data_IF_276147409117
#
_entry.id   IF_276147409117
#
_cell.length_a   1.000
_cell.length_b   1.000
_cell.length_c   1.000
_cell.angle_alpha   90.00
_cell.angle_beta   90.00
_cell.angle_gamma   90.00
#
_symmetry.space_group_name_H-M   'P 1'
#
loop_
_entity.id
_entity.type
_entity.pdbx_description
1 polymer ?
#
# COMPACT_ATOMS: atom_id res chain seq x y z
N UNK A 1 20.46 -5.72 -12.67
CA UNK A 1 19.45 -5.67 -12.17
C UNK A 1 19.01 -4.99 -13.30
N UNK A 2 17.66 -6.06 -12.85
CA UNK A 2 16.57 -6.56 -14.13
C UNK A 2 15.69 -5.11 -13.84
N UNK A 3 14.51 -4.95 -14.87
CA UNK A 3 13.91 -3.99 -14.67
C UNK A 3 12.44 -4.53 -14.01
N UNK A 4 12.54 -5.82 -13.76
CA UNK A 4 11.62 -6.30 -12.75
C UNK A 4 11.57 -5.66 -11.27
N UNK A 5 13.42 -5.94 -10.55
CA UNK A 5 13.43 -5.20 -9.89
C UNK A 5 13.80 -3.85 -9.08
N UNK A 6 13.55 -3.16 -10.46
CA UNK A 6 13.28 -1.76 -10.01
C UNK A 6 11.97 -1.36 -10.16
N UNK A 7 11.13 -1.67 -10.97
CA UNK A 7 9.29 -1.36 -11.27
C UNK A 7 9.34 -1.91 -9.46
N UNK A 8 9.53 -3.30 -9.18
CA UNK A 8 9.07 -3.65 -7.97
C UNK A 8 9.58 -2.64 -6.60
N UNK A 9 10.49 -2.19 -7.10
CA UNK A 9 10.91 -1.54 -5.96
C UNK A 9 10.45 -0.39 -5.64
N UNK A 10 10.38 0.26 -7.02
CA UNK A 10 9.32 1.45 -7.16
C UNK A 10 7.76 1.63 -6.86
N UNK A 11 7.50 0.66 -7.53
CA UNK A 11 5.94 0.65 -6.84
C UNK A 11 6.02 0.24 -5.31
N UNK A 12 6.65 -0.82 -4.12
CA UNK A 12 6.35 -0.63 -3.04
C UNK A 12 6.81 0.56 -2.72
N UNK A 13 7.49 1.56 -3.13
CA UNK A 13 7.95 2.39 -2.46
C UNK A 13 6.22 3.76 -2.59
N UNK A 14 5.58 3.64 -3.85
CA UNK A 14 4.70 4.30 -3.96
C UNK A 14 3.50 4.17 -2.91
N UNK A 15 2.93 2.50 -3.14
CA UNK A 15 2.34 2.00 -1.95
C UNK A 15 2.32 2.85 -0.94
N UNK A 16 3.49 2.64 -0.23
CA UNK A 16 4.12 2.58 1.11
C UNK A 16 3.57 4.05 1.51
N UNK A 17 4.23 4.76 0.33
CA UNK A 17 3.64 6.29 0.79
C UNK A 17 2.27 7.01 0.98
N UNK A 18 1.53 5.87 0.19
CA UNK A 18 0.33 6.04 -0.06
C UNK A 18 -0.40 6.04 1.20
N UNK A 19 -0.03 4.92 1.31
CA UNK A 19 -0.21 4.29 2.95
C UNK A 19 -0.35 5.47 3.74
N UNK A 20 1.03 6.06 3.74
CA UNK A 20 0.98 6.70 4.65
C UNK A 20 0.65 8.45 5.08
N UNK A 21 0.22 8.60 4.08
CA UNK A 21 -0.66 9.44 3.57
C UNK A 21 -2.11 9.63 3.69
N UNK A 22 -2.65 8.53 3.45
CA UNK A 22 -3.95 7.89 3.85
C UNK A 22 -3.72 7.85 5.47
N UNK A 23 -3.22 7.12 5.86
CA UNK A 23 -2.81 7.52 7.58
C UNK A 23 -2.81 8.55 8.17
N UNK A 24 -2.09 9.29 7.58
CA UNK A 24 -2.00 10.94 7.99
C UNK A 24 -3.07 11.33 8.11
N UNK A 25 -3.82 11.43 7.21
CA UNK A 25 -4.88 12.83 6.96
C UNK A 25 -6.38 11.71 8.08
N UNK A 26 -6.34 10.29 8.18
CA UNK A 26 -7.32 9.89 9.14
C UNK A 26 -6.44 10.78 10.79
N UNK A 27 -5.47 10.36 10.93
CA UNK A 27 -4.45 11.10 12.02
C UNK A 27 -5.05 12.29 12.08
N UNK A 28 -5.29 13.05 10.89
CA UNK A 28 -5.74 14.28 11.34
C UNK A 28 -6.99 14.73 11.23
N UNK A 29 -7.62 14.27 11.35
CA UNK A 29 -9.07 13.69 11.02
C UNK A 29 -9.34 14.83 9.77
N UNK A 30 -9.01 14.56 8.55
CA UNK A 30 -9.24 15.65 7.72
C UNK A 30 -10.04 14.75 6.69
N UNK A 31 -10.34 13.86 6.73
CA UNK A 31 -11.37 12.96 5.63
C UNK A 31 -12.10 11.62 6.67
N UNK A 32 -12.31 12.28 7.57
CA UNK A 32 -13.09 11.53 8.68
C UNK A 32 -13.88 12.25 8.83
N UNK A 33 -15.50 12.50 8.56
CA UNK A 33 -16.84 13.16 9.10
C UNK A 33 -17.67 11.90 9.71
N UNK A 34 -17.35 10.93 9.25
CA UNK A 34 -18.08 9.66 9.63
C UNK A 34 -17.78 8.51 10.20
N UNK A 35 -18.72 7.31 10.60
CA UNK A 35 -18.23 6.03 10.90
C UNK A 35 -17.75 5.67 9.92
N UNK A 36 -18.55 6.07 8.56
CA UNK A 36 -18.91 4.84 7.45
C UNK A 36 -17.44 5.59 6.10
N UNK A 37 -16.98 6.70 6.42
CA UNK A 37 -15.55 7.08 5.94
C UNK A 37 -14.82 6.77 6.45
N UNK A 38 -14.67 6.46 8.12
CA UNK A 38 -13.51 5.96 8.38
C UNK A 38 -13.09 4.33 7.90
N UNK A 39 -14.58 3.66 8.09
CA UNK A 39 -14.18 2.44 7.55
C UNK A 39 -14.15 1.94 5.78
N UNK A 40 -14.19 3.24 5.04
CA UNK A 40 -13.67 3.25 3.73
C UNK A 40 -12.17 3.61 3.94
N UNK A 41 -11.94 4.37 4.65
CA UNK A 41 -10.49 4.68 4.61
C UNK A 41 -9.91 3.22 5.53
N UNK A 42 -9.86 2.77 6.51
CA UNK A 42 -9.10 1.48 6.84
C UNK A 42 -9.53 0.79 5.73
N UNK A 43 -10.58 0.63 4.88
CA UNK A 43 -10.29 -0.60 3.83
C UNK A 43 -9.43 0.23 2.48
N UNK A 44 -9.30 0.70 2.49
CA UNK A 44 -8.30 1.53 1.44
C UNK A 44 -6.81 1.32 1.96
N UNK A 45 -6.70 1.30 3.07
CA UNK A 45 -5.58 0.50 4.21
C UNK A 45 -5.16 -0.32 4.18
N UNK A 46 -5.77 -1.33 4.12
CA UNK A 46 -5.91 -2.78 4.19
C UNK A 46 -5.79 -3.33 2.38
N UNK A 47 -6.24 -2.60 1.82
CA UNK A 47 -6.23 -3.10 0.24
C UNK A 47 -4.74 -2.76 -0.23
N UNK A 48 -3.90 -1.60 0.15
CA UNK A 48 -2.58 -1.26 -0.06
C UNK A 48 -2.05 -2.32 0.61
N UNK A 49 -1.93 -2.70 1.60
CA UNK A 49 -1.10 -3.63 2.44
C UNK A 49 -1.02 -4.75 1.80
N UNK A 50 -2.67 -5.44 1.06
CA UNK A 50 -2.52 -6.00 0.71
C UNK A 50 -1.64 -6.56 -0.78
N UNK A 51 -1.67 -5.30 -1.04
CA UNK A 51 -1.20 -4.95 -2.70
C UNK A 51 0.22 -5.24 -2.27
N UNK A 52 1.27 -4.62 -1.41
CA UNK A 52 2.25 -4.98 -0.75
C UNK A 52 2.48 -6.42 -0.84
N UNK A 53 2.04 -7.11 0.06
CA UNK A 53 2.36 -8.30 0.38
C UNK A 53 2.22 -9.37 -0.75
N UNK A 54 1.76 -8.97 -2.01
CA UNK A 54 1.33 -9.33 -3.13
C UNK A 54 2.65 -9.33 -4.14
N UNK A 55 3.41 -7.81 -3.70
CA UNK A 55 4.47 -7.76 -4.32
C UNK A 55 5.55 -8.71 -4.05
N UNK A 56 5.67 -8.35 -2.42
CA UNK A 56 6.37 -9.52 -1.88
C UNK A 56 6.12 -10.96 -2.18
N UNK A 57 5.16 -11.68 -2.68
CA UNK A 57 4.62 -13.22 -2.84
C UNK A 57 5.61 -13.22 -4.49
N UNK A 58 4.94 -12.11 -5.23
CA UNK A 58 5.73 -11.80 -6.96
C UNK A 58 7.28 -12.22 -6.48
N UNK A 59 7.64 -11.31 -5.49
CA UNK A 59 9.18 -11.28 -5.73
C UNK A 59 9.67 -13.17 -5.28
N UNK A 60 9.12 -13.38 -4.17
CA UNK A 60 9.65 -14.72 -3.57
C UNK A 60 9.15 -15.86 -4.56
N UNK A 61 8.53 -15.86 -5.62
CA UNK A 61 8.27 -16.91 -6.61
C UNK A 61 9.41 -16.52 -7.69
N UNK A 62 9.61 -15.47 -8.39
CA UNK A 62 10.39 -14.93 -8.83
C UNK A 62 11.72 -15.31 -8.51
N UNK A 63 12.58 -15.22 -7.19
CA UNK A 63 13.52 -15.55 -6.74
C UNK A 63 13.84 -16.98 -6.60
N UNK A 64 12.99 -18.15 -6.55
CA UNK A 64 12.60 -19.45 -6.86
C UNK A 64 13.06 -19.78 -8.22
N UNK A 65 12.84 -19.51 -9.17
CA UNK A 65 12.77 -19.63 -10.50
C UNK A 65 14.36 -19.35 -10.79
#
# INVERSE_FOLDING_TARGET
>A
MNYNTLFEKELRRLISEEIERVSANMANGLSINDIGQYKHEVGRILGLRSALNLCEEVNDILSKR
#
